data_IF_005587259424
#
_entry.id   IF_005587259424
#
_cell.length_a   1.000
_cell.length_b   1.000
_cell.length_c   1.000
_cell.angle_alpha   90.00
_cell.angle_beta   90.00
_cell.angle_gamma   90.00
#
_symmetry.space_group_name_H-M   'P 1'
#
loop_
_entity.id
_entity.type
_entity.pdbx_description
1 polymer ?
#
# COMPACT_ATOMS: atom_id res chain seq x y z
N UNK A 1 -7.37 -3.87 -17.44
CA UNK A 1 -6.94 -2.79 -17.21
C UNK A 1 -5.96 -2.91 -18.13
N UNK A 2 -5.32 -1.10 -18.33
CA UNK A 2 -3.95 -1.28 -19.19
C UNK A 2 -2.73 -1.89 -19.14
N UNK A 3 -2.21 -2.04 -17.27
CA UNK A 3 -1.54 -2.73 -17.06
C UNK A 3 -1.65 -4.17 -17.62
N UNK A 4 -2.79 -4.89 -16.81
CA UNK A 4 -2.78 -6.37 -17.31
C UNK A 4 -2.42 -6.74 -18.98
N UNK A 5 -3.16 -5.83 -19.93
CA UNK A 5 -2.92 -5.79 -21.15
C UNK A 5 -1.70 -5.69 -21.56
N UNK A 6 -0.97 -4.53 -21.57
CA UNK A 6 0.82 -4.16 -21.20
C UNK A 6 1.48 -5.73 -21.24
N UNK A 7 1.58 -6.21 -20.04
CA UNK A 7 1.78 -7.20 -19.52
C UNK A 7 1.14 -8.49 -20.54
N UNK A 8 0.65 -8.86 -20.93
CA UNK A 8 -0.57 -9.89 -21.69
C UNK A 8 0.53 -9.77 -23.26
N UNK A 9 0.35 -8.64 -24.07
CA UNK A 9 0.84 -8.21 -25.00
C UNK A 9 2.71 -8.72 -24.91
N UNK A 10 3.48 -8.23 -24.01
CA UNK A 10 4.92 -8.11 -23.49
C UNK A 10 5.28 -9.68 -23.60
N UNK A 11 4.12 -10.38 -23.35
CA UNK A 11 4.12 -12.16 -22.68
C UNK A 11 3.54 -12.55 -23.52
N UNK A 12 3.00 -12.31 -24.99
CA UNK A 12 2.31 -12.70 -25.35
C UNK A 12 2.67 -15.02 -26.28
N UNK A 13 4.14 -14.98 -26.12
CA UNK A 13 5.17 -16.14 -26.51
C UNK A 13 5.82 -16.84 -25.05
N UNK A 14 5.09 -16.11 -24.23
CA UNK A 14 6.41 -16.72 -22.44
C UNK A 14 5.26 -17.14 -21.96
N UNK A 15 4.98 -18.71 -22.66
CA UNK A 15 4.27 -20.15 -21.53
C UNK A 15 4.41 -20.13 -20.19
N UNK A 16 5.51 -19.66 -19.46
CA UNK A 16 6.19 -19.95 -18.46
C UNK A 16 5.66 -18.66 -18.13
N UNK A 17 5.74 -17.94 -17.97
CA UNK A 17 4.94 -16.20 -17.17
C UNK A 17 3.91 -16.70 -16.88
N UNK A 18 2.85 -17.07 -18.26
CA UNK A 18 1.55 -17.39 -17.80
C UNK A 18 1.63 -18.53 -16.86
N UNK A 19 2.31 -19.57 -17.19
CA UNK A 19 1.72 -20.47 -15.54
C UNK A 19 2.35 -20.18 -14.87
N UNK A 20 3.25 -19.59 -14.65
CA UNK A 20 3.89 -18.98 -12.85
C UNK A 20 2.51 -17.70 -12.36
N UNK A 21 2.09 -17.21 -13.51
CA UNK A 21 0.90 -16.43 -12.46
C UNK A 21 -0.61 -17.12 -12.26
N UNK A 22 -0.60 -18.75 -13.03
CA UNK A 22 -1.80 -19.35 -12.29
C UNK A 22 -1.37 -20.01 -11.66
N UNK A 23 -0.41 -20.47 -11.48
CA UNK A 23 0.43 -21.13 -10.01
C UNK A 23 0.41 -20.08 -9.17
N UNK A 24 0.80 -18.76 -9.12
CA UNK A 24 0.36 -17.95 -8.18
C UNK A 24 -1.03 -17.95 -7.75
N UNK A 25 -1.86 -17.78 -8.24
CA UNK A 25 -3.46 -17.73 -7.82
C UNK A 25 -3.75 -18.60 -7.22
N UNK A 26 -2.96 -19.95 -6.91
CA UNK A 26 -2.88 -21.08 -6.13
C UNK A 26 -2.93 -21.31 -4.85
N UNK A 27 -1.56 -20.26 -4.49
CA UNK A 27 -1.53 -19.70 -3.05
C UNK A 27 -2.11 -18.92 -2.36
N UNK A 28 -2.24 -19.82 -1.25
CA UNK A 28 -3.43 -19.00 0.03
C UNK A 28 -2.01 -17.72 0.79
N UNK A 29 -1.77 -16.75 0.55
CA UNK A 29 -1.17 -15.94 1.16
C UNK A 29 -2.41 -14.86 2.27
N UNK A 30 -3.26 -15.65 2.68
CA UNK A 30 -4.03 -14.75 3.31
C UNK A 30 -4.68 -15.54 4.42
N UNK A 31 -4.21 -15.76 5.84
CA UNK A 31 -4.23 -16.40 6.82
C UNK A 31 -4.84 -15.33 7.77
N UNK A 32 -6.18 -15.55 7.95
CA UNK A 32 -6.88 -14.42 8.57
C UNK A 32 -7.18 -14.70 10.39
N UNK A 33 -6.69 -13.93 11.11
CA UNK A 33 -6.94 -14.05 12.74
C UNK A 33 -7.78 -12.35 12.93
N UNK A 34 -8.60 -12.46 13.94
CA UNK A 34 -10.03 -11.80 14.26
C UNK A 34 -9.55 -11.09 15.59
N UNK A 35 -9.43 -10.23 15.49
CA UNK A 35 -9.64 -9.23 16.92
C UNK A 35 -11.23 -9.67 17.97
N UNK A 36 -10.80 -10.63 18.74
CA UNK A 36 -12.41 -10.73 18.92
C UNK A 36 -12.90 -10.26 20.25
N UNK A 37 -12.02 -9.10 20.84
CA UNK A 37 -12.47 -8.11 21.73
C UNK A 37 -13.32 -6.99 20.94
N UNK A 38 -13.69 -7.01 19.91
CA UNK A 38 -14.96 -6.58 18.88
C UNK A 38 -16.09 -6.78 18.65
N UNK A 39 -17.20 -6.26 18.57
CA UNK A 39 -18.45 -6.47 17.88
C UNK A 39 -18.43 -7.51 16.87
N UNK A 40 -18.89 -9.27 16.47
CA UNK A 40 -18.70 -9.87 15.48
C UNK A 40 -18.55 -8.95 14.21
N UNK A 41 -19.66 -7.91 13.98
CA UNK A 41 -20.44 -7.37 12.75
C UNK A 41 -19.19 -6.41 12.73
N UNK A 42 -18.23 -6.04 13.22
CA UNK A 42 -17.38 -4.98 13.72
C UNK A 42 -15.27 -5.73 13.66
N UNK A 43 -15.58 -6.86 13.97
CA UNK A 43 -14.42 -7.47 14.23
C UNK A 43 -13.39 -6.80 12.97
N UNK A 44 -11.76 -6.17 12.82
CA UNK A 44 -11.06 -6.34 12.48
C UNK A 44 -10.72 -7.24 12.40
N UNK A 45 -10.23 -7.95 10.82
CA UNK A 45 -8.60 -8.35 10.55
C UNK A 45 -7.73 -8.42 10.28
N UNK A 46 -6.83 -9.31 11.09
CA UNK A 46 -5.37 -8.97 9.74
C UNK A 46 -4.98 -10.21 8.76
N UNK A 47 -3.86 -10.40 8.55
CA UNK A 47 -4.08 -11.15 7.47
C UNK A 47 -2.19 -11.72 7.25
N UNK A 48 -2.08 -12.88 6.70
CA UNK A 48 -0.36 -12.63 6.97
C UNK A 48 -0.02 -12.36 5.46
N UNK A 49 -1.25 -11.92 4.78
CA UNK A 49 -0.67 -11.29 3.58
C UNK A 49 -0.50 -9.69 3.47
N UNK A 50 -0.99 -8.84 4.87
CA UNK A 50 -0.40 -7.80 5.25
C UNK A 50 1.02 -7.51 5.36
N UNK A 51 1.58 -8.43 6.24
CA UNK A 51 2.63 -9.29 6.88
C UNK A 51 3.95 -9.25 6.03
N UNK A 52 3.50 -10.36 4.46
CA UNK A 52 4.32 -10.35 3.52
C UNK A 52 4.34 -9.05 3.28
N UNK A 53 3.65 -8.06 2.49
CA UNK A 53 3.72 -6.96 2.09
C UNK A 53 4.58 -5.70 2.56
N UNK A 54 4.70 -5.74 3.77
CA UNK A 54 5.44 -4.65 4.70
C UNK A 54 6.94 -5.26 4.84
N UNK A 55 7.18 -7.00 4.66
CA UNK A 55 8.43 -7.72 4.35
C UNK A 55 9.07 -6.91 3.44
N UNK A 56 8.53 -7.58 2.28
CA UNK A 56 8.29 -7.23 0.77
C UNK A 56 9.04 -5.73 0.74
N UNK A 57 8.25 -4.72 1.14
CA UNK A 57 8.41 -3.14 1.10
C UNK A 57 9.89 -2.87 1.55
N UNK A 58 10.26 -3.55 2.51
CA UNK A 58 11.54 -3.30 3.34
C UNK A 58 12.93 -4.16 2.88
N UNK A 59 12.61 -5.30 2.02
CA UNK A 59 13.33 -6.01 1.88
C UNK A 59 14.30 -5.53 0.04
N UNK A 60 15.55 -5.66 0.52
CA UNK A 60 16.19 -4.96 -0.66
C UNK A 60 16.41 -5.53 -2.04
N UNK A 61 16.12 -6.96 -1.53
CA UNK A 61 16.15 -8.47 -2.98
C UNK A 61 14.93 -9.41 -2.55
N UNK A 62 15.02 -10.21 -3.45
CA UNK A 62 14.87 -11.34 -3.27
C UNK A 62 14.97 -12.24 -2.16
N UNK A 63 16.43 -12.12 -1.82
CA UNK A 63 16.77 -13.15 -1.03
C UNK A 63 16.32 -13.14 0.49
N UNK A 64 16.40 -11.33 0.44
CA UNK A 64 16.41 -11.11 2.03
C UNK A 64 14.69 -10.71 2.34
N UNK A 65 14.05 -10.86 1.42
CA UNK A 65 12.32 -10.70 1.43
C UNK A 65 12.04 -12.70 1.46
N UNK A 66 12.52 -13.65 1.04
CA UNK A 66 12.66 -14.83 1.44
C UNK A 66 13.18 -15.41 2.33
N UNK A 67 14.33 -14.99 3.63
CA UNK A 67 14.46 -15.02 4.59
C UNK A 67 13.80 -14.38 5.44
N UNK A 68 13.13 -13.39 5.49
CA UNK A 68 12.77 -12.68 6.21
C UNK A 68 11.07 -13.02 6.52
N UNK A 69 10.54 -13.55 5.23
CA UNK A 69 9.09 -14.44 5.22
C UNK A 69 8.97 -15.55 6.01
N UNK A 70 10.55 -15.93 6.50
CA UNK A 70 10.43 -18.35 6.99
C UNK A 70 9.23 -17.74 8.41
N UNK A 71 8.52 -18.93 8.62
CA UNK A 71 7.63 -18.58 9.38
C UNK A 71 6.24 -18.20 9.59
N UNK A 72 5.76 -17.26 8.37
CA UNK A 72 4.66 -16.52 8.42
C UNK A 72 3.94 -17.52 7.40
N UNK A 73 4.10 -17.96 6.17
CA UNK A 73 3.22 -18.96 5.71
C UNK A 73 3.40 -20.62 6.00
N UNK A 74 2.54 -21.43 5.46
CA UNK A 74 2.99 -22.90 5.93
C UNK A 74 3.89 -23.22 4.55
N UNK A 75 4.37 -24.15 5.25
CA UNK A 75 6.20 -24.17 4.12
C UNK A 75 5.76 -24.90 3.21
N UNK A 76 4.61 -25.38 3.01
CA UNK A 76 4.48 -25.40 1.37
C UNK A 76 4.04 -24.25 0.68
N UNK A 77 3.16 -23.13 1.03
CA UNK A 77 2.86 -22.03 0.41
C UNK A 77 4.09 -21.25 0.30
N UNK A 78 4.85 -21.33 1.49
CA UNK A 78 6.19 -20.42 1.45
C UNK A 78 7.48 -20.72 0.27
N UNK A 79 7.50 -22.40 -0.11
CA UNK A 79 8.25 -22.86 -0.74
C UNK A 79 7.11 -22.66 -2.33
N UNK A 80 6.21 -22.56 -2.53
CA UNK A 80 5.56 -22.19 -3.70
C UNK A 80 6.01 -21.01 -4.38
N UNK A 81 5.48 -19.77 -3.75
CA UNK A 81 5.53 -18.64 -3.88
C UNK A 81 7.29 -18.23 -3.98
N UNK A 82 8.21 -18.82 -3.17
CA UNK A 82 9.37 -18.31 -3.55
C UNK A 82 10.18 -19.14 -4.62
N UNK A 83 9.90 -20.24 -5.03
CA UNK A 83 10.10 -20.38 -5.90
C UNK A 83 9.28 -19.64 -7.63
N UNK A 84 7.76 -19.73 -7.45
CA UNK A 84 7.42 -18.79 -8.36
C UNK A 84 8.40 -17.29 -8.66
N UNK A 85 8.32 -16.95 -7.28
CA UNK A 85 8.91 -15.28 -7.43
C UNK A 85 10.11 -15.78 -8.32
N UNK A 86 11.85 -17.02 -7.80
CA UNK A 86 12.59 -16.63 -8.63
C UNK A 86 12.47 -16.90 -9.96
N UNK A 87 11.47 -17.91 -10.56
CA UNK A 87 11.63 -18.32 -11.99
C UNK A 87 10.82 -17.07 -12.40
N UNK A 88 10.12 -15.89 -12.05
CA UNK A 88 9.56 -14.55 -12.34
C UNK A 88 10.56 -13.70 -12.38
N UNK A 89 11.73 -13.71 -11.50
CA UNK A 89 12.59 -12.00 -11.50
C UNK A 89 13.22 -12.01 -12.59
N UNK A 90 13.52 -13.32 -13.53
CA UNK A 90 14.52 -12.98 -14.53
C UNK A 90 13.03 -11.86 -15.78
N UNK A 91 12.42 -12.59 -15.55
CA UNK A 91 11.50 -12.23 -17.02
C UNK A 91 10.57 -10.80 -16.70
N UNK A 92 10.33 -10.43 -15.37
CA UNK A 92 10.20 -9.49 -15.03
C UNK A 92 11.20 -8.35 -14.73
N UNK A 93 12.45 -8.69 -14.70
CA UNK A 93 13.53 -7.69 -15.51
C UNK A 93 13.65 -7.19 -16.86
N UNK A 94 13.29 -8.58 -17.30
CA UNK A 94 13.47 -8.52 -19.01
C UNK A 94 12.72 -7.45 -19.59
N UNK A 95 11.08 -7.86 -19.08
CA UNK A 95 9.81 -7.05 -19.39
C UNK A 95 9.74 -5.85 -18.97
N UNK A 96 9.68 -5.78 -18.08
CA UNK A 96 9.85 -3.98 -16.97
C UNK A 96 10.84 -3.58 -16.71
N UNK A 97 11.47 -4.27 -15.92
CA UNK A 97 12.67 -3.25 -15.02
C UNK A 97 13.41 -2.67 -15.50
N UNK A 98 14.53 -3.85 -16.92
CA UNK A 98 14.96 -2.93 -17.80
C UNK A 98 14.91 -2.13 -18.27
N UNK A 99 13.53 -1.68 -18.73
CA UNK A 99 12.90 -0.20 -19.40
C UNK A 99 12.73 0.69 -18.92
N UNK A 100 12.14 0.66 -17.71
CA UNK A 100 11.70 1.66 -16.25
C UNK A 100 12.67 2.14 -15.16
N UNK A 101 13.36 1.21 -15.05
CA UNK A 101 14.28 1.54 -13.77
C UNK A 101 14.76 3.09 -13.72
N UNK A 102 15.25 3.79 -14.60
CA UNK A 102 15.52 5.11 -14.78
C UNK A 102 14.83 5.83 -14.70
N UNK A 103 13.38 5.20 -14.81
CA UNK A 103 12.37 6.38 -15.02
C UNK A 103 11.76 6.45 -13.56
N UNK A 104 11.96 5.24 -12.63
CA UNK A 104 11.15 5.22 -11.56
C UNK A 104 11.97 5.96 -10.63
N UNK A 105 13.87 5.29 -10.26
CA UNK A 105 14.80 6.28 -9.91
C UNK A 105 14.63 8.07 -9.80
N UNK A 106 14.30 8.05 -10.97
CA UNK A 106 14.03 10.04 -11.42
C UNK A 106 12.70 10.40 -10.66
N UNK A 107 11.47 9.19 -10.48
CA UNK A 107 10.28 9.85 -9.80
C UNK A 107 11.14 9.37 -8.44
N UNK A 108 11.35 8.61 -8.02
CA UNK A 108 11.97 8.84 -6.59
C UNK A 108 12.57 9.90 -6.16
N UNK A 109 13.64 9.90 -7.11
CA UNK A 109 14.50 11.66 -6.73
C UNK A 109 13.98 12.90 -6.43
N UNK A 110 12.23 13.12 -7.10
CA UNK A 110 11.32 13.93 -7.41
C UNK A 110 10.99 14.29 -5.89
N UNK A 111 10.14 12.73 -5.70
CA UNK A 111 9.37 12.46 -4.27
C UNK A 111 10.17 13.08 -3.13
N UNK A 112 11.47 12.08 -3.19
CA UNK A 112 12.02 12.56 -2.13
C UNK A 112 13.00 14.27 -1.50
N UNK A 113 12.90 15.13 -2.59
CA UNK A 113 12.60 16.80 -2.51
C UNK A 113 11.80 17.20 -1.66
N UNK A 114 10.40 16.64 -1.88
CA UNK A 114 9.20 17.21 -0.77
C UNK A 114 9.41 16.33 0.91
N UNK A 115 10.10 15.72 0.96
CA UNK A 115 10.62 15.62 2.36
C UNK A 115 10.29 15.98 3.42
N UNK A 116 10.78 17.03 3.35
CA UNK A 116 11.08 17.79 4.48
C UNK A 116 9.38 18.47 4.64
N UNK A 117 8.61 18.89 3.85
CA UNK A 117 7.28 19.26 3.64
C UNK A 117 6.38 18.38 3.97
N UNK A 118 6.69 17.32 3.51
CA UNK A 118 6.00 15.78 4.03
C UNK A 118 6.29 15.49 5.88
N UNK A 119 7.30 15.96 6.15
CA UNK A 119 7.61 15.95 7.84
C UNK A 119 6.75 17.16 8.21
N UNK A 120 6.85 17.88 7.83
CA UNK A 120 6.01 19.01 8.44
C UNK A 120 4.52 18.65 8.51
N UNK A 121 3.95 18.05 7.61
CA UNK A 121 2.27 17.98 7.37
C UNK A 121 1.97 16.58 8.24
N UNK A 122 2.95 15.59 8.34
CA UNK A 122 3.03 14.35 8.44
C UNK A 122 2.81 14.56 10.22
N UNK A 123 3.89 15.76 10.75
CA UNK A 123 3.86 16.19 12.36
C UNK A 123 2.15 16.97 12.84
N UNK A 124 1.63 17.47 11.48
CA UNK A 124 0.37 18.20 11.97
C UNK A 124 -0.68 16.71 12.20
N UNK A 125 -0.96 15.98 11.10
CA UNK A 125 -1.56 14.80 11.17
C UNK A 125 -1.18 13.86 12.28
N UNK A 126 -0.56 13.63 13.10
CA UNK A 126 -0.13 13.31 14.78
C UNK A 126 -0.92 14.16 15.39
N UNK A 127 -0.91 15.44 15.34
CA UNK A 127 -1.77 15.80 15.98
C UNK A 127 -3.19 15.95 15.99
N UNK A 128 -3.48 15.68 14.75
CA UNK A 128 -5.12 15.99 14.59
C UNK A 128 -5.67 14.35 14.79
N UNK A 129 -4.28 13.47 14.81
CA UNK A 129 -4.90 11.91 14.71
C UNK A 129 -4.80 11.75 16.34
N UNK A 130 -4.12 12.59 17.20
CA UNK A 130 -4.04 12.29 18.38
C UNK A 130 -2.65 10.85 18.81
N UNK A 131 -1.73 10.75 17.77
CA UNK A 131 -1.15 10.10 17.66
C UNK A 131 -0.41 9.86 18.10
N UNK A 132 0.18 8.50 18.63
CA UNK A 132 1.50 8.19 19.57
C UNK A 132 2.81 8.14 18.38
N UNK A 133 2.32 8.00 17.65
CA UNK A 133 3.22 8.02 16.27
C UNK A 133 5.24 8.70 16.00
N UNK A 134 5.79 8.10 16.34
CA UNK A 134 7.22 8.98 16.50
C UNK A 134 7.95 8.92 15.36
N UNK A 135 9.18 9.95 14.80
CA UNK A 135 9.53 10.22 13.83
C UNK A 135 10.92 8.84 13.67
N UNK A 136 11.00 7.87 14.67
CA UNK A 136 11.95 7.12 14.96
C UNK A 136 11.57 5.68 13.95
N UNK A 137 10.08 5.92 13.93
CA UNK A 137 9.43 4.72 12.69
C UNK A 137 8.85 5.11 11.62
N UNK A 138 10.02 5.23 10.59
CA UNK A 138 9.89 5.65 8.91
C UNK A 138 8.79 5.18 8.52
N UNK A 139 8.10 6.01 7.63
CA UNK A 139 7.32 4.92 6.47
C UNK A 139 8.72 4.96 5.85
N UNK A 140 8.20 3.29 5.08
CA UNK A 140 8.77 2.88 3.92
C UNK A 140 8.02 3.14 2.77
N UNK A 141 8.68 3.52 1.36
CA UNK A 141 7.75 3.69 0.34
C UNK A 141 8.45 2.97 -1.14
N UNK A 142 7.79 1.79 -1.46
CA UNK A 142 8.41 1.12 -2.34
C UNK A 142 7.70 1.66 -3.72
N UNK A 143 8.14 2.17 -4.81
CA UNK A 143 7.35 2.41 -6.20
C UNK A 143 7.73 1.33 -7.03
N UNK A 144 6.57 0.91 -7.92
CA UNK A 144 6.96 0.01 -8.95
C UNK A 144 6.06 0.71 -10.25
N UNK A 145 6.65 0.20 -11.39
CA UNK A 145 6.07 1.26 -12.61
C UNK A 145 5.05 0.41 -13.18
N UNK A 146 3.94 1.11 -13.81
CA UNK A 146 3.30 1.35 -14.20
C UNK A 146 3.61 1.62 -15.35
N UNK A 147 3.82 0.81 -16.72
CA UNK A 147 4.33 2.02 -17.78
C UNK A 147 3.06 2.56 -18.81
N UNK A 148 3.47 3.41 -19.53
CA UNK A 148 2.96 4.35 -20.25
C UNK A 148 2.50 5.88 -18.93
N UNK A 149 1.24 6.45 -19.88
CA UNK A 149 0.82 7.43 -19.18
C UNK A 149 -0.29 7.48 -18.84
N UNK A 150 -1.36 6.42 -19.12
CA UNK A 150 -2.84 5.95 -18.91
C UNK A 150 -2.82 4.59 -18.66
N UNK A 151 -3.68 4.60 -17.58
CA UNK A 151 -4.12 3.55 -16.43
C UNK A 151 -4.32 4.06 -14.67
N UNK A 152 -4.86 2.91 -14.18
CA UNK A 152 -4.97 3.29 -12.65
C UNK A 152 -3.90 2.98 -11.89
N UNK A 153 -3.64 4.06 -10.69
CA UNK A 153 -2.50 3.49 -10.00
C UNK A 153 -3.23 3.08 -8.83
N UNK A 154 -2.71 2.36 -8.09
CA UNK A 154 -3.12 1.91 -7.12
C UNK A 154 -1.64 2.18 -5.61
N UNK A 155 -2.22 2.70 -4.63
CA UNK A 155 -1.42 2.74 -3.35
C UNK A 155 -2.13 1.56 -1.97
N UNK A 156 -1.65 1.13 -1.56
CA UNK A 156 -1.95 0.20 -0.87
C UNK A 156 -0.89 0.66 0.85
N UNK A 157 -1.25 0.48 1.63
CA UNK A 157 -0.83 0.63 3.21
C UNK A 157 -0.48 -0.46 3.91
N UNK A 158 0.41 -0.83 4.60
CA UNK A 158 0.25 -2.17 5.44
C UNK A 158 1.91 -1.32 6.66
N UNK A 159 0.75 -1.23 7.56
CA UNK A 159 1.19 -0.79 8.45
C UNK A 159 2.49 0.27 8.21
N UNK A 160 3.47 0.24 8.49
CA UNK A 160 4.51 2.00 8.19
C UNK A 160 5.16 1.42 6.62
N UNK A 161 4.49 0.78 5.83
CA UNK A 161 4.89 0.31 4.63
C UNK A 161 3.77 0.53 3.34
N UNK A 162 4.35 1.53 2.79
CA UNK A 162 3.22 1.53 1.46
C UNK A 162 3.92 1.08 0.33
N UNK A 163 3.13 0.73 -0.72
CA UNK A 163 3.50 0.00 -2.31
C UNK A 163 2.51 0.97 -2.83
N UNK A 164 3.20 1.80 -3.75
CA UNK A 164 2.50 2.61 -4.35
C UNK A 164 3.04 2.20 -6.15
N UNK A 165 1.78 1.89 -7.15
CA UNK A 165 2.29 2.05 -8.34
C UNK A 165 2.09 3.76 -9.21
N UNK A 166 3.24 3.48 -9.74
CA UNK A 166 3.69 4.78 -10.45
C UNK A 166 3.61 4.72 -11.89
N UNK A 167 3.05 5.51 -12.85
CA UNK A 167 2.57 5.76 -14.36
C UNK A 167 4.18 6.47 -14.60
N UNK A 168 5.15 5.46 -15.70
CA UNK A 168 6.16 5.77 -16.24
C UNK A 168 6.45 7.12 -16.63
N UNK A 169 5.47 7.37 -17.10
CA UNK A 169 5.70 8.53 -17.81
C UNK A 169 4.65 10.14 -16.86
N UNK A 170 4.59 9.59 -15.82
CA UNK A 170 3.75 10.47 -14.86
C UNK A 170 4.70 12.16 -14.95
N UNK A 171 4.27 12.93 -15.08
CA UNK A 171 5.04 14.67 -14.43
C UNK A 171 4.68 14.81 -13.35
N UNK A 172 2.77 14.69 -12.61
CA UNK A 172 2.49 15.49 -11.62
C UNK A 172 2.73 14.50 -10.34
N UNK A 173 4.56 14.72 -10.00
CA UNK A 173 5.09 14.86 -8.55
C UNK A 173 3.89 14.97 -7.69
N UNK A 174 3.05 16.64 -7.29
CA UNK A 174 2.64 16.68 -6.29
C UNK A 174 1.54 16.23 -6.14
N UNK A 175 1.08 15.53 -7.07
CA UNK A 175 -0.24 15.14 -7.46
C UNK A 175 -0.33 13.64 -6.59
N UNK A 176 0.92 12.89 -7.15
CA UNK A 176 1.27 11.78 -6.74
C UNK A 176 2.12 11.38 -5.08
N UNK A 177 2.34 12.65 -4.44
CA UNK A 177 2.50 13.27 -3.06
C UNK A 177 1.55 12.83 -2.05
N UNK A 178 0.32 13.50 -2.93
CA UNK A 178 -1.04 13.80 -2.22
C UNK A 178 -1.29 12.28 -1.53
N UNK A 179 -1.17 11.52 -2.63
CA UNK A 179 -1.44 10.20 -2.96
C UNK A 179 -0.80 9.41 -0.95
N UNK A 180 0.58 9.61 -1.34
CA UNK A 180 1.40 9.20 -0.46
C UNK A 180 0.73 9.73 0.73
N UNK A 181 0.50 10.77 1.20
CA UNK A 181 -0.17 11.75 2.12
C UNK A 181 -1.18 10.96 2.59
N UNK A 182 -2.29 10.99 1.56
CA UNK A 182 -3.95 10.60 1.79
C UNK A 182 -3.37 8.83 2.55
N UNK A 183 -2.42 7.51 2.18
CA UNK A 183 -1.99 6.67 2.62
C UNK A 183 -1.64 6.94 3.65
N UNK A 184 -0.74 7.84 4.46
CA UNK A 184 -0.50 7.87 5.84
C UNK A 184 -1.39 8.07 6.80
N UNK A 185 -2.84 8.81 6.30
CA UNK A 185 -3.54 9.11 6.87
C UNK A 185 -4.65 7.71 7.55
N UNK A 186 -4.58 6.88 6.21
CA UNK A 186 -4.86 5.42 6.99
C UNK A 186 -4.58 4.24 7.72
N UNK A 187 -3.13 4.82 7.63
CA UNK A 187 -1.64 4.16 8.73
C UNK A 187 -2.27 4.94 9.94
N UNK A 188 -2.44 6.21 10.01
CA UNK A 188 -2.61 6.98 11.88
C UNK A 188 -3.61 6.92 12.03
N UNK A 189 -4.96 6.36 11.11
CA UNK A 189 -6.17 6.04 11.34
C UNK A 189 -6.32 4.74 12.20
N UNK A 190 -5.62 3.37 11.66
CA UNK A 190 -5.94 2.26 11.74
C UNK A 190 -5.02 1.91 12.91
N UNK A 191 -3.83 3.14 13.57
CA UNK A 191 -2.70 2.48 14.65
C UNK A 191 -3.94 3.62 16.19
N UNK A 192 -4.86 3.67 15.73
CA UNK A 192 -5.61 4.70 16.55
C UNK A 192 -5.66 3.31 18.14
N UNK A 193 -6.11 3.56 19.32
CA UNK A 193 -6.03 2.99 20.41
C UNK A 193 -7.10 1.92 20.10
N UNK A 194 -7.27 0.72 20.55
CA UNK A 194 -8.52 0.12 20.54
C UNK A 194 -9.42 0.51 21.30
N UNK A 195 -9.58 1.23 22.71
CA UNK A 195 -10.36 2.05 23.65
C UNK A 195 -10.99 3.05 22.30
N UNK A 196 -10.31 3.38 21.70
CA UNK A 196 -10.66 4.95 20.60
C UNK A 196 -11.43 3.92 19.58
N UNK A 197 -11.18 3.04 19.31
CA UNK A 197 -11.40 2.43 18.15
C UNK A 197 -13.30 1.95 18.45
N UNK A 198 -13.12 1.09 19.84
CA UNK A 198 -14.30 0.97 20.20
C UNK A 198 -15.52 2.27 20.43
N UNK A 199 -14.85 2.99 20.83
CA UNK A 199 -15.52 4.31 21.01
C UNK A 199 -16.28 4.86 19.49
N UNK A 200 -15.43 4.74 18.46
CA UNK A 200 -15.87 5.13 17.49
C UNK A 200 -17.46 4.31 16.81
N UNK A 201 -16.61 2.90 16.40
CA UNK A 201 -17.76 1.92 16.33
C UNK A 201 -18.90 1.91 16.83
N UNK A 202 -18.91 1.83 18.44
CA UNK A 202 -20.13 2.48 19.36
C UNK A 202 -20.67 3.91 18.85
N UNK A 203 -20.13 5.02 18.79
CA UNK A 203 -20.95 5.99 18.07
C UNK A 203 -21.65 5.76 16.73
N UNK A 204 -21.18 5.34 15.91
CA UNK A 204 -21.73 4.50 14.77
C UNK A 204 -22.81 3.54 15.25
N UNK A 205 -22.83 2.89 15.83
CA UNK A 205 -23.39 1.67 16.36
C UNK A 205 -24.74 2.38 17.02
N UNK A 206 -24.62 3.71 17.73
CA UNK A 206 -26.02 3.42 18.25
C UNK A 206 -26.60 4.93 17.41
N UNK A 207 -26.32 5.43 16.58
CA UNK A 207 -26.58 6.34 16.08
C UNK A 207 -28.04 6.08 15.15
N UNK A 208 -29.07 6.23 15.32
CA UNK A 208 -30.09 5.94 14.55
C UNK A 208 -30.47 6.41 13.11
N UNK A 209 -29.39 7.31 12.26
CA UNK A 209 -29.29 7.82 11.09
C UNK A 209 -29.76 6.41 10.14
N UNK A 210 -30.10 6.15 9.25
CA UNK A 210 -30.24 5.31 8.13
C UNK A 210 -28.50 5.19 7.45
N UNK A 211 -27.97 6.68 7.63
CA UNK A 211 -26.88 6.68 6.72
C UNK A 211 -25.66 6.26 7.70
N UNK A 212 -25.80 5.74 9.17
CA UNK A 212 -24.56 5.71 9.81
C UNK A 212 -23.99 4.19 10.07
N UNK A 213 -24.33 3.23 9.20
CA UNK A 213 -23.65 2.77 8.41
C UNK A 213 -22.69 2.48 7.41
N UNK A 214 -23.32 3.67 6.57
CA UNK A 214 -22.19 3.75 5.70
C UNK A 214 -21.22 5.23 5.70
N UNK A 215 -21.70 6.09 6.59
CA UNK A 215 -20.47 6.70 7.30
C UNK A 215 -19.79 6.72 7.80
N UNK A 216 -19.71 5.25 8.40
CA UNK A 216 -18.95 4.57 10.05
C UNK A 216 -17.99 3.72 8.27
N UNK A 217 -18.27 3.08 7.47
CA UNK A 217 -17.78 2.45 6.25
C UNK A 217 -16.99 3.42 5.44
N UNK A 218 -17.10 4.57 5.73
CA UNK A 218 -16.19 5.69 4.43
C UNK A 218 -15.45 6.31 4.90
N UNK A 219 -15.85 6.73 6.55
CA UNK A 219 -15.23 7.55 7.82
C UNK A 219 -13.48 7.95 7.23
N UNK A 220 -12.96 6.89 7.44
CA UNK A 220 -11.51 6.77 7.24
C UNK A 220 -11.46 7.34 5.93
N UNK A 221 -11.82 6.56 4.86
CA UNK A 221 -11.97 7.30 3.48
C UNK A 221 -11.48 8.98 3.29
N UNK A 222 -13.11 9.47 4.13
CA UNK A 222 -13.22 10.81 3.86
C UNK A 222 -12.23 11.91 4.80
N UNK A 223 -11.78 11.27 6.03
CA UNK A 223 -10.59 11.84 6.45
C UNK A 223 -9.30 11.85 6.02
N UNK A 224 -8.68 10.46 4.96
CA UNK A 224 -7.45 10.80 4.71
C UNK A 224 -7.90 11.47 2.98
N UNK A 225 -8.69 11.69 2.49
CA UNK A 225 -9.09 12.64 1.14
C UNK A 225 -9.01 13.79 1.92
N UNK A 226 -9.78 14.18 2.68
CA UNK A 226 -9.86 16.15 2.87
C UNK A 226 -8.55 16.18 3.67
N UNK A 227 -7.45 15.30 4.50
CA UNK A 227 -6.55 15.92 5.02
C UNK A 227 -5.29 15.63 4.00
N UNK A 228 -4.92 14.41 3.22
CA UNK A 228 -4.02 14.22 2.05
C UNK A 228 -4.26 14.81 0.95
N UNK A 229 -5.22 14.40 0.15
CA UNK A 229 -5.64 14.89 -1.19
C UNK A 229 -6.28 16.56 -1.47
N UNK A 230 -7.12 16.95 -0.03
CA UNK A 230 -7.20 18.37 0.32
C UNK A 230 -6.47 19.19 0.94
N UNK A 231 -6.10 19.14 2.12
CA UNK A 231 -5.57 20.00 2.47
C UNK A 231 -4.00 20.13 2.90
N UNK A 232 -3.49 19.09 2.91
CA UNK A 232 -2.13 18.85 2.66
C UNK A 232 -1.39 18.85 1.33
N UNK A 233 -1.87 18.58 -0.18
CA UNK A 233 -1.86 19.33 -1.39
C UNK A 233 -2.00 20.65 -1.53
N UNK A 234 -2.99 21.14 -1.17
CA UNK A 234 -3.20 23.08 -0.75
C UNK A 234 -2.03 22.92 0.21
N UNK A 235 -1.57 23.02 1.13
CA UNK A 235 -0.12 23.51 1.58
C UNK A 235 1.27 23.14 1.09
N UNK A 236 1.44 21.93 -0.13
CA UNK A 236 2.54 22.17 -0.68
C UNK A 236 2.01 22.86 -2.08
N UNK A 237 1.46 22.88 -2.35
CA UNK A 237 1.19 23.81 -3.88
C UNK A 237 0.86 25.03 -3.69
N UNK A 238 -0.12 25.17 -2.52
CA UNK A 238 -0.91 26.88 -2.30
C UNK A 238 -2.30 26.43 -3.58
N UNK A 239 -2.78 25.47 -3.89
CA UNK A 239 -3.61 25.74 -4.58
C UNK A 239 -4.35 24.22 -3.89
N UNK A 240 -6.05 24.50 -4.08
CA UNK A 240 -7.53 23.86 -3.97
C UNK A 240 -7.64 23.33 -5.78
#
# INVERSE_FOLDING_TARGET
TYYKKYIEDKTQNNHNFKNLCEEYKKINLSYNYKRYEFPDERRPNRSTYDLISIIAVNSKNLKEFKESTIGILPIIEYQKLFKIFSDAEKIYDEIIWNDYEKKIVNQKNKLIKLKNANVEIFNRFNKFYNSTWTNEIPFQIALYPIPGKKGSTTATPHGNSLCIGVLTDETNYTGRNGVILHEMCHVLYDEQSKEFQKQLVSYFADNNSEYSKFASAYFDEALATALGNGWAYKNINGKI
#
